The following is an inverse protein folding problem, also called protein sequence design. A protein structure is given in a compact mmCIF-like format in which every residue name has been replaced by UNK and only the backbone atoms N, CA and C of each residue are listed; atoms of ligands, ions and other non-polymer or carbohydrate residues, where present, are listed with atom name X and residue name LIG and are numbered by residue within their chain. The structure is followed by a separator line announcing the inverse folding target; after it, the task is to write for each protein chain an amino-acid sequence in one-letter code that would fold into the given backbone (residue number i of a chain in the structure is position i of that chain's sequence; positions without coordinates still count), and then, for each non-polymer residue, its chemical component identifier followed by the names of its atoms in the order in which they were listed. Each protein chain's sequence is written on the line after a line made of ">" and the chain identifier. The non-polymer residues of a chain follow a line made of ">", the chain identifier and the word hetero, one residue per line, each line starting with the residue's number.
data_IF_206297533348
#
_entry.id   IF_206297533348
#
_cell.length_a   1.000
_cell.length_b   1.000
_cell.length_c   1.000
_cell.angle_alpha   90.00
_cell.angle_beta   90.00
_cell.angle_gamma   90.00
#
_symmetry.space_group_name_H-M   'P 1'
#
loop_
_entity.id
_entity.type
_entity.pdbx_description
1 polymer ?
#
# COMPACT_ATOMS: atom_id res chain seq x y z
N UNK A 1 -22.97 3.38 -4.19
CA UNK A 1 -22.20 3.64 -5.58
C UNK A 1 -20.55 2.75 -5.53
N UNK A 2 -20.70 1.86 -6.37
CA UNK A 2 -19.50 0.82 -6.87
C UNK A 2 -18.37 1.27 -6.45
N UNK A 3 -17.54 1.61 -6.11
CA UNK A 3 -15.97 1.85 -5.51
C UNK A 3 -15.38 1.26 -6.63
N UNK A 4 -14.96 1.98 -7.33
CA UNK A 4 -14.29 1.65 -8.96
C UNK A 4 -12.96 1.44 -8.02
N UNK A 5 -12.31 0.08 -8.23
CA UNK A 5 -10.93 -0.12 -7.14
C UNK A 5 -9.52 -0.22 -7.67
N UNK A 6 -9.51 1.50 -8.55
CA UNK A 6 -8.15 1.95 -8.91
C UNK A 6 -7.09 1.43 -8.22
N UNK A 7 -7.04 0.40 -8.54
CA UNK A 7 -5.12 -0.32 -7.87
C UNK A 7 -3.89 0.64 -8.22
N UNK A 8 -3.13 1.00 -7.81
CA UNK A 8 -2.21 1.66 -7.71
C UNK A 8 -0.62 0.64 -7.11
N UNK A 9 0.20 0.46 -8.17
CA UNK A 9 1.32 0.18 -7.35
C UNK A 9 2.49 0.36 -8.25
N UNK A 10 3.32 0.41 -7.10
CA UNK A 10 4.49 1.51 -7.49
C UNK A 10 6.09 0.81 -6.93
N UNK A 11 6.83 0.36 -7.84
CA UNK A 11 8.31 0.22 -6.66
C UNK A 11 8.74 0.52 -5.64
N UNK A 12 9.06 -0.14 -4.28
CA UNK A 12 9.58 0.85 -3.56
C UNK A 12 10.96 1.55 -3.66
N UNK A 13 11.48 1.30 -4.61
CA UNK A 13 12.96 2.60 -5.19
C UNK A 13 11.77 4.12 -5.43
N UNK A 14 10.73 3.46 -6.13
CA UNK A 14 9.99 5.11 -6.51
C UNK A 14 9.42 5.96 -5.70
N UNK A 15 8.91 4.90 -4.34
CA UNK A 15 8.32 5.38 -2.80
C UNK A 15 9.33 5.97 -2.04
N UNK A 16 10.39 5.67 -2.37
CA UNK A 16 11.62 6.18 -1.07
C UNK A 16 12.18 6.90 -2.18
N UNK A 17 12.33 7.36 -3.36
CA UNK A 17 12.90 7.78 -4.23
C UNK A 17 12.78 9.61 -3.78
N UNK A 18 13.71 10.62 -3.51
CA UNK A 18 13.23 12.02 -3.08
C UNK A 18 13.03 12.86 -4.69
N UNK A 19 12.03 13.85 -4.46
CA UNK A 19 11.36 14.10 -5.56
C UNK A 19 10.54 15.14 -4.83
N UNK A 20 10.21 16.40 -5.23
CA UNK A 20 9.22 17.48 -5.62
C UNK A 20 8.37 17.25 -6.07
N UNK A 21 7.17 16.85 -6.19
CA UNK A 21 6.03 17.05 -6.73
C UNK A 21 4.88 17.74 -5.78
N UNK A 22 3.52 18.23 -6.19
CA UNK A 22 2.28 19.23 -5.66
C UNK A 22 1.60 18.48 -5.74
N UNK A 23 0.58 18.29 -5.23
CA UNK A 23 -0.57 17.38 -4.62
C UNK A 23 -1.20 17.21 -6.30
N UNK A 24 -1.28 18.36 -6.85
CA UNK A 24 -1.93 17.91 -8.68
C UNK A 24 -1.43 16.92 -9.27
N UNK A 25 -0.22 17.57 -9.41
CA UNK A 25 0.71 16.26 -10.19
C UNK A 25 0.48 14.87 -9.36
N UNK A 26 0.81 14.64 -8.34
CA UNK A 26 0.99 13.51 -7.57
C UNK A 26 -0.47 12.78 -7.96
N UNK A 27 -1.27 13.53 -7.99
CA UNK A 27 -2.73 12.90 -8.22
C UNK A 27 -3.22 12.84 -9.73
N UNK A 28 -2.20 13.50 -10.48
CA UNK A 28 -2.02 13.32 -12.05
C UNK A 28 -1.58 11.83 -12.33
N UNK A 29 -0.36 11.49 -11.54
CA UNK A 29 0.67 10.46 -11.73
C UNK A 29 -0.34 9.30 -11.49
N UNK A 30 -0.96 9.60 -10.46
CA UNK A 30 -1.80 8.21 -9.90
C UNK A 30 -3.08 8.10 -10.60
N UNK A 31 -3.58 8.95 -11.24
CA UNK A 31 -4.42 8.27 -12.34
C UNK A 31 -4.03 7.62 -13.22
N UNK A 32 -2.96 8.23 -14.14
CA UNK A 32 -2.64 7.83 -14.97
C UNK A 32 -1.90 6.35 -14.58
N UNK A 33 -1.76 5.97 -13.55
CA UNK A 33 -1.37 4.30 -12.80
C UNK A 33 -1.87 3.68 -13.56
N UNK A 34 -3.65 3.75 -12.49
CA UNK A 34 -4.72 3.38 -12.33
C UNK A 34 -5.29 3.55 -13.75
N UNK A 35 -5.52 4.45 -14.68
CA UNK A 35 -5.82 4.44 -15.77
C UNK A 35 -5.25 3.09 -17.06
N UNK A 36 -3.93 3.37 -16.65
CA UNK A 36 -2.83 2.60 -17.53
C UNK A 36 -3.15 1.07 -17.31
N UNK A 37 -3.41 0.57 -16.51
CA UNK A 37 -3.67 -0.75 -15.53
C UNK A 37 -5.00 -1.24 -16.49
N UNK A 38 -5.73 -0.37 -15.75
CA UNK A 38 -7.52 -0.65 -16.31
C UNK A 38 -7.48 -0.69 -18.20
N UNK A 39 -6.77 0.09 -19.00
CA UNK A 39 -6.72 0.37 -20.30
C UNK A 39 -6.91 -1.32 -20.94
N UNK A 40 -5.26 -2.04 -20.42
CA UNK A 40 -4.92 -3.44 -21.15
C UNK A 40 -3.78 -2.92 -22.15
N UNK A 41 -3.82 -1.64 -22.44
CA UNK A 41 -2.64 -1.02 -22.98
C UNK A 41 -1.37 -1.41 -22.67
N UNK A 42 -1.39 -1.40 -21.40
CA UNK A 42 0.00 -1.20 -20.33
C UNK A 42 0.34 0.44 -20.15
N UNK A 43 1.07 0.17 -19.61
CA UNK A 43 2.06 1.68 -19.44
C UNK A 43 3.05 1.74 -20.04
N UNK A 44 4.15 2.13 -21.34
CA UNK A 44 4.70 1.96 -22.28
C UNK A 44 5.33 3.46 -22.45
N UNK A 45 6.46 3.76 -22.61
CA UNK A 45 7.10 4.84 -23.14
C UNK A 45 7.30 5.33 -24.38
N UNK A 46 6.17 4.62 -24.62
CA UNK A 46 5.67 5.56 -26.52
C UNK A 46 4.42 5.92 -26.65
N UNK A 47 3.64 5.20 -25.69
CA UNK A 47 1.94 5.12 -25.82
C UNK A 47 1.70 6.07 -24.98
N UNK A 48 0.48 7.14 -25.22
CA UNK A 48 -0.21 8.16 -24.06
C UNK A 48 -0.97 7.66 -23.75
N UNK A 49 -1.24 7.86 -22.08
CA UNK A 49 -2.45 7.92 -21.19
C UNK A 49 -3.26 8.97 -21.46
N UNK A 50 -4.40 8.73 -21.68
CA UNK A 50 -5.42 9.99 -21.50
C UNK A 50 -6.36 10.14 -20.06
N UNK A 51 -6.09 11.22 -19.64
CA UNK A 51 -6.67 11.60 -18.12
C UNK A 51 -7.88 12.55 -18.64
N UNK A 52 -9.20 11.97 -18.61
CA UNK A 52 -10.19 13.11 -18.71
C UNK A 52 -10.30 14.16 -17.16
N UNK A 53 -10.71 15.15 -17.31
CA UNK A 53 -11.07 15.63 -16.55
C UNK A 53 -12.49 15.88 -15.29
N UNK A 54 -13.52 14.78 -15.95
CA UNK A 54 -14.20 13.97 -15.43
C UNK A 54 -13.57 13.10 -14.21
N UNK A 55 -12.68 12.30 -14.80
CA UNK A 55 -11.85 11.29 -13.99
C UNK A 55 -11.11 12.15 -12.67
N UNK A 56 -10.88 12.99 -13.16
CA UNK A 56 -10.12 13.58 -11.86
C UNK A 56 -11.18 14.82 -11.05
N UNK A 57 -11.95 15.04 -11.26
CA UNK A 57 -13.25 15.93 -10.82
C UNK A 57 -13.76 14.48 -9.77
N UNK A 58 -14.15 13.17 -10.48
CA UNK A 58 -14.74 12.14 -9.58
C UNK A 58 -13.60 11.66 -8.51
N UNK A 59 -12.68 11.54 -8.73
CA UNK A 59 -11.89 10.51 -8.18
C UNK A 59 -11.68 11.83 -6.57
N UNK A 60 -11.39 12.81 -7.30
CA UNK A 60 -10.63 13.82 -5.84
C UNK A 60 -11.83 14.76 -5.48
N UNK A 61 -12.98 14.27 -6.25
CA UNK A 61 -14.08 15.05 -5.25
C UNK A 61 -14.15 17.15 -5.86
N UNK A 62 -13.44 17.13 -6.61
CA UNK A 62 -13.01 18.34 -7.37
C UNK A 62 -13.79 19.49 -9.05
N UNK A 63 -14.41 20.16 -8.66
CA UNK A 63 -15.31 20.84 -9.34
C UNK A 63 -14.72 20.57 -10.81
N UNK A 64 -15.29 20.28 -11.90
CA UNK A 64 -15.14 19.64 -12.97
C UNK A 64 -14.38 20.95 -14.24
N UNK A 65 -14.96 21.81 -13.84
CA UNK A 65 -14.22 23.10 -14.46
C UNK A 65 -12.85 23.53 -13.72
N UNK A 66 -12.89 23.59 -13.17
CA UNK A 66 -11.81 23.57 -12.10
C UNK A 66 -10.54 22.44 -12.40
N UNK A 67 -10.96 21.18 -11.97
CA UNK A 67 -10.13 20.19 -12.86
C UNK A 67 -9.51 20.13 -13.97
N UNK A 68 -9.95 20.67 -15.45
CA UNK A 68 -9.18 21.18 -16.51
C UNK A 68 -7.75 21.72 -16.30
N UNK A 69 -8.38 22.76 -16.05
CA UNK A 69 -6.98 23.88 -15.44
C UNK A 69 -6.13 23.39 -14.31
N UNK A 70 -6.65 22.59 -13.33
CA UNK A 70 -5.64 21.96 -12.59
C UNK A 70 -4.57 20.98 -13.08
N UNK A 71 -5.21 20.36 -13.86
CA UNK A 71 -4.71 19.00 -14.88
C UNK A 71 -3.57 19.65 -16.08
N UNK A 72 -4.32 20.52 -16.72
CA UNK A 72 -2.99 21.56 -17.28
C UNK A 72 -2.21 22.29 -16.56
N UNK A 73 -2.28 22.67 -15.69
CA UNK A 73 -1.30 23.32 -15.18
C UNK A 73 -0.22 22.55 -14.77
N UNK A 74 -0.82 21.09 -13.56
CA UNK A 74 -0.26 20.03 -12.87
C UNK A 74 0.74 19.22 -14.45
N UNK A 75 -0.11 19.21 -15.82
CA UNK A 75 1.12 18.66 -16.63
C UNK A 75 2.11 19.38 -16.97
N UNK A 76 2.07 20.35 -17.01
CA UNK A 76 2.90 21.67 -17.74
C UNK A 76 3.74 21.71 -16.22
N UNK A 77 4.21 21.49 -15.33
CA UNK A 77 4.82 21.43 -14.29
C UNK A 77 5.43 20.49 -13.63
N UNK A 78 4.56 19.16 -13.88
CA UNK A 78 5.42 17.91 -14.01
C UNK A 78 6.14 17.38 -15.01
N UNK A 79 6.13 18.30 -16.69
CA UNK A 79 7.49 17.90 -17.05
C UNK A 79 8.44 18.21 -16.73
N UNK A 80 8.50 19.46 -16.00
CA UNK A 80 9.73 19.83 -15.35
C UNK A 80 9.92 19.58 -14.24
N UNK A 81 9.73 18.59 -14.07
CA UNK A 81 9.92 17.21 -12.72
C UNK A 81 10.99 17.08 -13.13
N UNK A 82 12.09 16.25 -12.55
CA UNK A 82 12.61 15.54 -12.11
C UNK A 82 12.52 14.74 -10.68
N UNK A 83 13.28 13.10 -10.38
CA UNK A 83 13.82 12.53 -9.52
C UNK A 83 14.68 12.10 -9.65
N UNK A 84 15.58 11.69 -8.32
CA UNK A 84 16.83 10.47 -8.61
C UNK A 84 16.21 9.39 -7.64
N UNK A 85 17.10 8.77 -8.21
CA UNK A 85 17.18 7.52 -7.35
C UNK A 85 18.43 6.67 -7.46
N UNK A 86 19.40 5.51 -6.51
CA UNK A 86 20.29 5.35 -6.28
C UNK A 86 20.24 3.57 -7.11
N UNK A 87 21.26 3.15 -7.54
CA UNK A 87 21.09 2.33 -7.80
C UNK A 87 22.36 1.41 -7.64
N UNK A 88 22.71 -0.13 -7.71
CA UNK A 88 24.14 -0.57 -7.86
C UNK A 88 24.95 -1.25 -9.76
N UNK A 89 25.63 -0.32 -9.66
CA UNK A 89 26.30 -0.45 -10.95
C UNK A 89 26.63 -2.26 -10.84
N UNK A 90 27.37 -2.81 -12.14
CA UNK A 90 27.58 -4.15 -12.48
C UNK A 90 28.88 -4.42 -11.45
N UNK A 91 29.77 -3.23 -11.24
CA UNK A 91 30.68 -3.33 -10.37
C UNK A 91 30.34 -3.05 -8.73
N UNK A 92 29.55 -2.72 -8.08
CA UNK A 92 28.79 -2.71 -7.35
C UNK A 92 29.03 -1.83 -6.76
N UNK A 93 29.42 -0.10 -7.53
CA UNK A 93 29.84 1.11 -6.59
C UNK A 93 28.11 1.91 -7.13
N UNK A 94 27.68 2.93 -6.15
CA UNK A 94 26.78 3.46 -5.98
C UNK A 94 26.78 4.39 -7.45
N UNK A 95 25.21 3.78 -8.40
CA UNK A 95 25.15 4.92 -9.41
C UNK A 95 23.99 5.77 -8.66
N UNK A 96 23.99 6.85 -9.33
CA UNK A 96 23.33 8.03 -8.92
C UNK A 96 21.91 8.96 -9.84
N UNK A 97 21.19 8.40 -10.38
CA UNK A 97 20.32 8.74 -11.77
C UNK A 97 19.29 10.27 -11.24
N UNK A 98 19.62 10.54 -12.67
CA UNK A 98 18.04 11.33 -12.19
C UNK A 98 17.85 12.15 -13.69
N UNK A 99 16.22 11.42 -13.47
CA UNK A 99 15.60 11.63 -14.65
C UNK A 99 14.47 12.32 -14.99
N UNK A 100 13.80 12.75 -16.04
CA UNK A 100 12.23 12.90 -16.08
C UNK A 100 11.51 12.01 -15.22
N UNK A 101 10.31 12.94 -15.62
CA UNK A 101 8.64 12.25 -14.83
C UNK A 101 8.22 11.51 -16.05
N UNK A 102 8.18 12.67 -17.02
CA UNK A 102 7.50 12.34 -18.64
C UNK A 102 7.83 12.34 -19.17
N UNK A 103 8.40 11.72 -20.48
CA UNK A 103 8.90 12.25 -21.83
C UNK A 103 8.04 13.13 -22.78
N UNK A 104 6.98 13.23 -23.01
CA UNK A 104 6.05 13.80 -23.66
C UNK A 104 4.49 14.14 -22.75
N UNK A 105 4.15 15.69 -23.01
CA UNK A 105 2.72 15.80 -22.52
C UNK A 105 2.16 16.92 -23.32
N UNK A 106 0.74 16.58 -23.96
CA UNK A 106 -0.24 16.99 -24.92
C UNK A 106 -1.59 17.54 -23.88
N UNK A 107 -1.89 18.68 -24.03
CA UNK A 107 -3.77 18.73 -23.75
C UNK A 107 -4.11 18.77 -25.28
N UNK A 108 -5.43 18.23 -24.95
CA UNK A 108 -6.60 18.69 -26.15
C UNK A 108 -7.63 19.37 -25.92
N UNK A 109 -7.06 20.46 -26.44
CA UNK A 109 -7.93 22.10 -26.46
C UNK A 109 -9.69 21.37 -27.24
N UNK A 110 -10.84 21.91 -26.08
CA UNK A 110 -11.98 21.28 -26.31
C UNK A 110 -12.54 20.01 -25.89
N UNK A 111 -11.63 18.79 -25.49
CA UNK A 111 -11.72 17.40 -25.42
C UNK A 111 -11.63 17.38 -23.49
N UNK A 112 -11.12 18.44 -22.91
CA UNK A 112 -10.69 18.38 -21.31
C UNK A 112 -10.30 17.09 -21.26
N UNK A 113 -9.26 17.19 -21.63
CA UNK A 113 -8.22 16.34 -21.20
C UNK A 113 -6.85 16.48 -21.94
N UNK A 114 -5.59 15.61 -20.57
CA UNK A 114 -4.49 15.82 -20.99
C UNK A 114 -3.84 13.92 -21.27
N UNK A 115 -3.02 14.15 -22.07
CA UNK A 115 -2.07 13.09 -22.46
C UNK A 115 -0.75 12.89 -22.15
N UNK A 116 -0.16 11.92 -21.37
CA UNK A 116 0.86 11.90 -20.42
C UNK A 116 1.66 10.46 -21.14
N UNK A 117 2.93 10.88 -21.69
CA UNK A 117 3.58 9.35 -22.08
C UNK A 117 5.00 9.59 -20.89
N UNK A 118 4.90 8.48 -19.48
CA UNK A 118 5.81 7.96 -18.67
C UNK A 118 7.08 8.30 -19.61
N UNK A 119 8.44 8.80 -18.64
CA UNK A 119 9.97 8.62 -19.03
C UNK A 119 10.24 7.15 -19.16
N UNK A 120 11.26 6.48 -20.07
CA UNK A 120 11.83 5.33 -20.28
C UNK A 120 12.06 4.52 -18.40
N UNK A 121 12.70 5.42 -17.73
CA UNK A 121 13.29 5.49 -16.46
C UNK A 121 11.77 4.74 -15.56
N UNK A 122 11.19 5.44 -15.29
CA UNK A 122 9.89 5.89 -14.77
C UNK A 122 8.96 4.36 -14.93
N UNK A 123 8.82 3.80 -16.00
CA UNK A 123 7.96 2.93 -16.70
C UNK A 123 8.30 1.67 -15.65
N UNK A 124 9.41 0.92 -15.81
CA UNK A 124 9.54 -0.30 -14.72
C UNK A 124 9.67 0.07 -13.64
N UNK A 125 9.38 1.19 -12.93
CA UNK A 125 9.47 1.67 -11.19
C UNK A 125 7.35 1.25 -11.16
N UNK A 126 6.98 1.47 -12.07
CA UNK A 126 4.93 1.69 -12.18
C UNK A 126 4.67 0.44 -12.78
N UNK A 127 5.15 -0.16 -13.71
CA UNK A 127 4.08 -1.64 -14.43
C UNK A 127 5.30 -3.06 -13.85
N UNK A 128 6.57 -3.05 -13.46
CA UNK A 128 7.46 -4.64 -13.10
C UNK A 128 6.46 -5.26 -12.31
N UNK A 129 5.52 -5.51 -11.44
CA UNK A 129 4.75 -6.49 -10.87
C UNK A 129 5.61 -7.71 -10.20
N UNK A 130 6.96 -7.93 -10.96
CA UNK A 130 7.62 -9.20 -9.73
C UNK A 130 9.25 -8.90 -8.84
N UNK A 131 9.22 -6.98 -8.69
CA UNK A 131 9.71 -6.64 -7.67
C UNK A 131 9.20 -6.45 -6.66
N UNK A 132 9.39 -5.26 -5.81
CA UNK A 132 9.08 -5.09 -4.15
C UNK A 132 8.44 -4.29 -4.71
N UNK A 133 7.41 -4.33 -4.48
CA UNK A 133 6.36 -4.04 -4.95
C UNK A 133 5.46 -3.00 -3.47
N UNK A 134 5.10 -1.56 -3.79
CA UNK A 134 3.66 -1.37 -2.68
C UNK A 134 2.73 -1.27 -3.81
N UNK A 135 1.39 -2.42 -3.33
CA UNK A 135 -0.07 -2.02 -3.71
C UNK A 135 -0.80 -1.17 -2.74
N UNK A 136 -1.73 0.04 -2.84
CA UNK A 136 -3.17 0.37 -2.62
C UNK A 136 -3.93 0.62 -3.34
N UNK A 137 -5.26 1.47 -2.73
CA UNK A 137 -6.48 1.80 -3.96
C UNK A 137 -6.47 3.39 -3.59
N UNK A 138 -6.72 3.83 -5.04
CA UNK A 138 -6.57 5.25 -5.08
C UNK A 138 -7.59 5.72 -4.37
N UNK A 139 -8.49 5.27 -4.11
CA UNK A 139 -9.77 5.62 -2.87
C UNK A 139 -8.97 5.78 -1.42
N UNK A 140 -8.26 5.32 -1.10
CA UNK A 140 -7.35 5.48 0.35
C UNK A 140 -7.32 6.32 0.24
N UNK A 141 -6.49 6.71 -0.78
CA UNK A 141 -5.63 8.38 -0.53
C UNK A 141 -6.15 9.60 -1.29
N UNK A 142 -7.20 9.43 -2.34
CA UNK A 142 -7.74 10.25 -3.21
C UNK A 142 -9.00 11.09 -1.93
N UNK A 143 -9.22 11.52 -0.56
CA UNK A 143 -9.46 12.63 -0.11
C UNK A 143 -7.67 13.16 1.23
N UNK A 144 -7.12 12.65 0.67
CA UNK A 144 -5.81 13.35 1.30
C UNK A 144 -5.68 14.79 0.60
N UNK A 145 -5.27 15.84 0.99
CA UNK A 145 -5.48 16.93 1.00
C UNK A 145 -4.07 17.43 0.92
N UNK A 146 -3.15 16.92 1.58
CA UNK A 146 -1.92 17.11 1.66
C UNK A 146 -1.30 16.53 0.98
N UNK A 147 -0.13 16.86 0.21
CA UNK A 147 1.10 16.10 -0.36
C UNK A 147 1.92 15.50 0.32
N UNK A 148 2.00 15.75 1.33
CA UNK A 148 2.68 14.90 2.55
C UNK A 148 1.81 13.78 3.23
N UNK A 149 0.97 13.75 3.64
CA UNK A 149 -0.21 12.82 3.93
C UNK A 149 -0.11 12.03 2.80
N UNK A 150 -0.32 12.37 1.68
CA UNK A 150 -0.11 11.14 0.61
C UNK A 150 1.20 10.60 0.50
N UNK A 151 2.51 11.23 0.44
CA UNK A 151 3.75 10.66 0.43
C UNK A 151 4.08 9.59 1.74
N UNK A 152 3.77 10.47 2.79
CA UNK A 152 3.38 9.42 4.17
C UNK A 152 2.80 8.25 4.45
N UNK A 153 1.23 8.01 3.67
CA UNK A 153 0.88 7.26 3.51
C UNK A 153 1.22 5.94 2.68
N UNK A 154 2.34 6.52 1.36
CA UNK A 154 2.78 5.27 0.61
C UNK A 154 3.97 4.81 1.11
N UNK A 155 4.87 5.43 2.24
CA UNK A 155 6.05 5.19 2.89
C UNK A 155 5.45 4.11 3.88
N UNK A 156 4.67 4.24 4.17
CA UNK A 156 4.04 3.37 5.67
C UNK A 156 3.42 2.20 5.26
N UNK A 157 2.87 2.31 3.73
CA UNK A 157 1.72 1.33 3.20
C UNK A 157 3.16 0.24 2.63
N UNK A 158 3.90 1.02 2.39
CA UNK A 158 5.08 0.28 1.80
C UNK A 158 5.86 -1.03 3.19
N UNK A 159 5.39 -1.01 4.18
CA UNK A 159 5.50 -1.79 5.34
C UNK A 159 4.21 -2.45 5.72
N UNK A 160 3.23 -2.81 4.77
CA UNK A 160 2.28 -3.76 5.32
C UNK A 160 2.29 -5.11 5.97
N UNK A 161 3.04 -5.56 5.67
CA UNK A 161 3.61 -7.01 6.04
C UNK A 161 3.91 -6.88 7.77
N UNK A 162 4.59 -6.23 8.15
CA UNK A 162 5.16 -5.59 9.32
C UNK A 162 4.68 -4.66 10.51
N UNK A 163 3.04 -4.30 9.75
CA UNK A 163 2.63 -2.63 10.75
C UNK A 163 3.37 -2.05 11.39
N UNK A 164 4.63 -1.95 11.08
CA UNK A 164 5.46 -1.16 11.54
C UNK A 164 6.97 -0.91 10.68
N UNK A 165 7.15 0.52 10.33
CA UNK A 165 8.16 0.86 9.84
C UNK A 165 9.36 1.07 10.53
N UNK A 166 10.56 0.81 9.77
CA UNK A 166 11.93 1.02 10.88
C UNK A 166 11.81 2.86 10.82
N UNK A 167 13.14 2.93 11.73
CA UNK A 167 13.09 4.10 12.40
C UNK A 167 13.74 5.13 10.96
N UNK A 168 12.93 5.75 10.60
CA UNK A 168 13.57 6.78 9.52
C UNK A 168 14.18 8.09 10.37
N UNK A 169 15.43 8.62 9.59
CA UNK A 169 16.24 9.32 10.31
C UNK A 169 15.36 10.89 9.54
N UNK A 170 16.10 11.68 10.48
CA UNK A 170 15.24 13.28 10.26
C UNK A 170 15.54 13.54 8.91
N UNK A 171 16.59 13.56 8.49
CA UNK A 171 17.08 13.99 6.88
C UNK A 171 16.56 12.92 6.04
N UNK A 172 16.31 11.82 6.22
CA UNK A 172 16.01 10.54 5.26
C UNK A 172 13.96 11.42 4.85
N UNK A 173 13.75 11.38 5.94
CA UNK A 173 11.99 10.87 6.17
C UNK A 173 11.77 12.44 5.58
N UNK A 174 12.28 13.37 5.79
CA UNK A 174 12.38 15.13 4.71
C UNK A 174 12.30 15.53 3.64
N UNK A 175 13.58 14.31 3.18
CA UNK A 175 13.83 14.10 1.54
C UNK A 175 12.71 13.14 0.92
N UNK A 176 12.55 12.35 1.55
CA UNK A 176 11.03 11.10 1.19
C UNK A 176 9.60 11.73 1.50
N UNK A 177 9.63 12.59 1.85
CA UNK A 177 8.17 13.49 1.85
C UNK A 177 8.28 14.78 0.79
N UNK A 178 9.69 15.01 0.67
CA UNK A 178 9.65 15.95 -0.35
C UNK A 178 9.55 17.99 0.09
N UNK A 179 10.21 17.59 1.57
CA UNK A 179 10.79 18.64 2.10
C UNK A 179 11.87 19.73 1.87
N UNK A 180 12.07 20.45 1.24
CA UNK A 180 13.36 20.89 0.81
C UNK A 180 14.23 21.06 1.67
N UNK A 181 15.82 21.32 1.58
CA UNK A 181 16.54 21.64 2.78
C UNK A 181 16.18 22.79 3.46
N UNK A 182 16.07 23.59 2.98
CA UNK A 182 16.01 25.30 3.72
C UNK A 182 14.18 25.63 4.03
N UNK A 183 13.28 24.26 3.62
CA UNK A 183 11.73 24.48 4.63
C UNK A 183 11.85 23.96 5.77
N UNK A 184 11.35 24.58 6.51
CA UNK A 184 10.52 23.92 7.85
C UNK A 184 12.40 23.59 8.58
N UNK A 185 13.23 24.51 8.99
CA UNK A 185 14.20 24.15 9.26
C UNK A 185 13.55 23.74 11.00
N UNK A 186 13.24 24.56 11.39
CA UNK A 186 13.29 24.49 12.42
C UNK A 186 12.20 23.19 13.21
N UNK A 187 12.70 22.48 13.97
CA UNK A 187 11.54 21.09 13.95
C UNK A 187 10.21 20.59 14.55
N UNK A 188 10.05 22.03 15.09
CA UNK A 188 8.36 22.48 15.58
C UNK A 188 7.93 22.64 14.49
N UNK A 189 8.60 23.69 13.33
CA UNK A 189 7.81 23.60 12.31
C UNK A 189 7.40 22.76 11.12
N UNK A 190 8.36 21.52 11.26
CA UNK A 190 8.58 20.53 10.88
C UNK A 190 7.29 19.26 11.23
N UNK A 191 7.17 19.26 11.95
CA UNK A 191 6.65 18.53 13.33
C UNK A 191 4.75 19.11 12.96
N UNK A 192 4.50 20.16 13.13
CA UNK A 192 3.40 21.26 12.99
C UNK A 192 2.76 20.93 11.46
N UNK A 193 3.40 21.57 10.64
CA UNK A 193 2.90 22.12 9.29
C UNK A 193 2.93 20.44 8.37
N UNK A 194 3.91 19.52 8.59
CA UNK A 194 4.09 18.32 7.73
C UNK A 194 3.89 17.39 8.38
N UNK A 195 4.51 16.76 9.57
CA UNK A 195 4.42 15.29 10.36
C UNK A 195 2.71 15.81 10.71
N UNK A 196 2.40 16.38 11.67
CA UNK A 196 1.08 16.51 12.60
C UNK A 196 0.11 16.64 11.54
N UNK A 197 0.08 17.48 10.33
CA UNK A 197 -1.08 17.52 9.33
C UNK A 197 -1.09 16.12 8.48
N UNK A 198 0.04 15.71 8.32
CA UNK A 198 0.06 14.54 7.44
C UNK A 198 -0.63 13.03 8.50
N UNK A 199 -0.51 13.12 9.44
CA UNK A 199 -1.03 12.03 10.44
C UNK A 199 -2.32 12.06 10.49
N UNK A 200 -2.55 13.26 10.97
CA UNK A 200 -4.32 13.87 10.61
C UNK A 200 -5.09 13.28 10.03
N UNK A 201 -4.41 13.81 8.79
CA UNK A 201 -5.59 13.64 7.43
C UNK A 201 -5.22 12.06 7.30
N UNK A 202 -4.46 11.18 7.42
CA UNK A 202 -4.19 9.84 7.32
C UNK A 202 -5.11 8.92 8.17
N UNK A 203 -5.17 9.49 9.34
CA UNK A 203 -5.75 8.96 10.40
C UNK A 203 -7.52 9.19 10.69
N UNK A 204 -8.20 10.72 9.77
CA UNK A 204 -9.26 10.87 9.43
C UNK A 204 -10.17 10.43 8.48
N UNK A 205 -9.10 10.35 7.04
CA UNK A 205 -9.62 10.37 5.96
C UNK A 205 -9.23 8.97 5.20
N UNK A 206 -7.81 7.80 5.52
CA UNK A 206 -7.88 6.85 4.83
C UNK A 206 -8.17 5.92 5.22
N UNK A 207 -7.48 4.73 4.82
CA UNK A 207 -7.83 3.39 5.58
C UNK A 207 -6.99 2.77 6.85
N UNK A 208 -6.10 3.62 7.14
CA UNK A 208 -5.62 2.98 8.19
C UNK A 208 -5.39 4.44 9.39
N UNK A 209 -5.14 3.69 10.52
CA UNK A 209 -4.64 4.58 11.56
C UNK A 209 -3.26 4.58 11.94
N UNK A 210 -2.46 5.49 11.93
CA UNK A 210 -0.99 5.72 12.13
C UNK A 210 -1.30 6.65 13.71
N UNK A 211 0.27 5.53 14.89
CA UNK A 211 1.11 6.40 15.97
C UNK A 211 2.01 6.40 16.19
N UNK A 212 2.67 7.81 15.47
CA UNK A 212 4.43 7.88 15.66
C UNK A 212 5.02 7.58 16.74
N UNK A 213 6.37 7.55 16.61
CA UNK A 213 7.02 7.19 17.62
C UNK A 213 8.29 8.33 17.23
N UNK A 214 8.54 8.94 18.56
CA UNK A 214 9.32 10.05 18.07
C UNK A 214 10.80 9.27 18.77
N UNK A 215 12.04 8.88 18.42
CA UNK A 215 12.84 8.79 18.77
C UNK A 215 14.20 10.16 19.14
N UNK A 216 14.59 10.25 20.44
CA UNK A 216 15.69 10.87 20.74
C UNK A 216 16.95 10.43 21.10
N UNK A 217 18.04 11.37 20.82
CA UNK A 217 19.52 10.99 21.46
C UNK A 217 19.84 11.93 21.91
N UNK A 218 19.19 12.19 23.53
CA UNK A 218 19.38 13.40 24.46
C UNK A 218 18.70 14.55 24.15
N UNK A 219 18.72 15.93 24.00
CA UNK A 219 17.62 16.62 23.50
C UNK A 219 17.78 16.31 22.15
N UNK A 220 18.16 15.92 21.50
CA UNK A 220 17.95 16.77 19.89
C UNK A 220 16.81 15.15 19.62
N UNK A 221 15.95 15.43 18.15
CA UNK A 221 15.14 13.90 17.88
C UNK A 221 16.34 13.60 17.03
N UNK A 222 16.41 11.90 16.97
CA UNK A 222 17.33 11.72 15.69
C UNK A 222 16.09 10.96 14.42
N UNK A 223 15.01 10.71 14.57
CA UNK A 223 14.00 10.47 13.94
C UNK A 223 12.54 9.83 14.50
N UNK A 224 12.20 9.36 13.60
CA UNK A 224 10.32 8.78 13.80
C UNK A 224 10.53 7.19 13.10
N UNK A 225 9.55 6.97 14.09
CA UNK A 225 9.12 5.30 13.58
C UNK A 225 7.01 5.44 13.75
N UNK A 226 6.69 4.47 12.84
CA UNK A 226 5.45 4.50 12.68
C UNK A 226 4.95 3.32 13.21
N UNK A 227 4.01 3.12 13.84
CA UNK A 227 2.88 1.93 13.79
C UNK A 227 1.86 2.21 12.95
N UNK A 228 1.37 1.20 12.54
CA UNK A 228 -0.36 1.30 11.77
C UNK A 228 -1.30 0.51 12.46
N UNK A 229 -2.42 0.56 12.29
CA UNK A 229 -3.72 -0.58 12.42
C UNK A 229 -4.14 -0.31 10.58
N UNK A 230 -4.69 -1.09 9.92
CA UNK A 230 -5.49 -1.43 8.48
C UNK A 230 -6.98 -1.03 9.36
N UNK A 231 -8.22 -0.16 9.31
CA UNK A 231 -9.24 0.08 9.47
C UNK A 231 -9.79 -1.57 8.25
N UNK A 232 -10.05 -2.64 9.08
CA UNK A 232 -10.93 -3.68 7.99
C UNK A 232 -12.45 -2.88 7.24
N UNK A 233 -12.34 -2.57 5.94
CA UNK A 233 -13.61 -2.53 5.52
C UNK A 233 -14.34 -3.54 4.82
N UNK A 234 -14.42 -4.06 5.66
CA UNK A 234 -15.48 -5.11 5.30
C UNK A 234 -16.68 -4.34 5.28
N UNK A 235 -17.85 -3.78 4.30
CA UNK A 235 -19.20 -3.64 4.30
C UNK A 235 -20.11 -4.67 5.19
N UNK A 236 -20.63 -3.76 6.15
CA UNK A 236 -21.49 -4.76 6.89
C UNK A 236 -22.03 -5.38 6.28
N UNK A 237 -21.79 -7.19 6.25
CA UNK A 237 -22.79 -8.11 5.70
C UNK A 237 -24.20 -7.76 5.56
N UNK A 238 -24.76 -7.69 4.63
CA UNK A 238 -26.52 -7.78 4.52
C UNK A 238 -26.95 -9.05 5.43
N UNK A 239 -27.43 -9.07 6.46
CA UNK A 239 -27.84 -10.63 7.17
C UNK A 239 -28.79 -11.33 6.04
N UNK A 240 -29.37 -10.53 5.60
CA UNK A 240 -30.24 -11.95 4.27
C UNK A 240 -29.09 -12.23 2.84
N UNK A 241 -27.76 -12.05 2.89
CA UNK A 241 -27.05 -12.75 1.94
C UNK A 241 -27.00 -14.30 2.07
N UNK A 242 -27.64 -14.92 1.45
CA UNK A 242 -27.83 -16.31 1.55
C UNK A 242 -26.18 -16.91 0.84
N UNK A 243 -25.22 -17.28 1.81
CA UNK A 243 -23.94 -17.92 1.47
C UNK A 243 -23.82 -18.87 0.28
N UNK A 244 -23.55 -19.11 -0.74
CA UNK A 244 -23.55 -20.36 -1.90
C UNK A 244 -22.40 -20.88 -1.63
N UNK A 245 -20.97 -20.73 -0.95
CA UNK A 245 -19.95 -21.57 -0.74
C UNK A 245 -20.00 -22.18 0.72
N UNK A 246 -20.82 -23.17 0.77
CA UNK A 246 -20.41 -24.35 1.52
C UNK A 246 -18.92 -24.30 1.84
N UNK A 247 -18.20 -23.32 2.17
CA UNK A 247 -16.56 -23.95 2.61
C UNK A 247 -16.94 -24.77 4.16
N UNK A 248 -17.75 -26.31 4.09
CA UNK A 248 -17.73 -26.67 5.04
C UNK A 248 -16.57 -26.77 6.28
N UNK A 249 -16.95 -26.02 7.60
CA UNK A 249 -15.55 -26.10 8.33
C UNK A 249 -15.03 -27.57 8.52
N UNK A 250 -13.89 -27.78 8.06
CA UNK A 250 -13.09 -29.28 8.82
C UNK A 250 -12.88 -28.72 9.75
N UNK A 251 -14.25 -28.99 10.86
CA UNK A 251 -14.44 -29.51 12.54
C UNK A 251 -14.17 -30.58 12.00
N UNK A 252 -12.95 -31.09 11.91
CA UNK A 252 -12.28 -32.61 13.03
C UNK A 252 -13.31 -33.06 13.89
N UNK A 253 -14.35 -34.14 14.19
CA UNK A 253 -15.54 -34.41 15.04
C UNK A 253 -14.38 -34.21 16.44
N UNK A 254 -14.98 -33.83 17.01
CA UNK A 254 -14.14 -33.93 19.01
C UNK A 254 -14.01 -35.43 19.36
N UNK A 255 -12.68 -36.44 19.23
CA UNK A 255 -13.02 -37.37 19.78
C UNK A 255 -13.74 -37.62 20.95
N UNK A 256 -14.23 -38.96 21.34
CA UNK A 256 -14.59 -38.79 22.56
C UNK A 256 -13.25 -39.82 23.79
N UNK A 257 -13.50 -38.95 24.90
CA UNK A 257 -12.06 -39.25 25.84
C UNK A 257 -12.25 -40.67 26.22
N UNK A 258 -11.36 -41.86 26.09
CA UNK A 258 -11.61 -42.40 27.10
C UNK A 258 -10.26 -43.42 27.75
N UNK A 259 -10.26 -43.90 28.71
CA UNK A 259 -9.15 -44.93 29.49
C UNK A 259 -9.13 -46.39 28.55
N UNK A 260 -7.66 -46.58 29.12
CA UNK A 260 -7.03 -47.69 28.10
C UNK A 260 -7.83 -49.12 28.50
N UNK A 261 -8.34 -48.64 29.70
CA UNK A 261 -9.29 -50.55 30.10
C UNK A 261 -10.49 -50.06 29.38
N UNK A 262 -11.12 -48.85 28.74
CA UNK A 262 -12.53 -49.05 28.21
C UNK A 262 -11.57 -49.55 26.91
N UNK A 263 -10.62 -49.24 26.31
CA UNK A 263 -10.28 -48.88 24.79
C UNK A 263 -10.03 -50.42 24.71
N UNK A 264 -9.39 -51.51 25.37
CA UNK A 264 -9.64 -52.48 25.62
C UNK A 264 -10.72 -53.41 25.37
N UNK A 265 -12.11 -53.50 26.30
CA UNK A 265 -12.98 -53.57 26.26
C UNK A 265 -13.55 -54.12 24.28
N UNK A 266 -12.58 -52.97 24.04
CA UNK A 266 -13.55 -53.04 22.11
C UNK A 266 -12.51 -53.35 21.37
N UNK A 267 -11.23 -54.28 22.14
CA UNK A 267 -10.44 -54.86 20.95
C UNK A 267 -11.08 -56.09 20.63
N UNK A 268 -10.75 -56.63 19.30
CA UNK A 268 -11.23 -57.93 19.18
C UNK A 268 -10.45 -59.23 19.74
N UNK A 269 -11.08 -60.60 19.59
CA UNK A 269 -9.87 -61.64 19.54
C UNK A 269 -8.61 -61.59 18.92
N UNK A 270 -7.30 -61.36 19.47
CA UNK A 270 -5.87 -61.30 18.76
C UNK A 270 -5.89 -60.32 17.86
N UNK A 271 -6.30 -59.10 18.43
CA UNK A 271 -6.00 -57.42 17.76
C UNK A 271 -5.05 -57.07 18.83
N UNK A 272 -3.63 -56.81 18.38
CA UNK A 272 -2.68 -56.03 18.71
C UNK A 272 -3.08 -54.74 19.10
N UNK A 273 -2.59 -53.88 19.85
CA UNK A 273 -3.08 -52.68 20.72
C UNK A 273 -3.05 -51.36 19.32
N UNK A 274 -1.75 -51.64 18.70
CA UNK A 274 -1.67 -50.82 17.71
C UNK A 274 -2.77 -50.92 16.53
N UNK A 275 -2.66 -51.46 16.09
CA UNK A 275 -3.94 -51.92 15.15
C UNK A 275 -5.52 -51.86 15.54
N UNK A 276 -5.77 -51.74 17.14
CA UNK A 276 -6.55 -51.63 17.60
C UNK A 276 -6.71 -49.83 17.71
N UNK A 277 -5.99 -49.04 18.39
CA UNK A 277 -5.69 -47.82 18.58
C UNK A 277 -6.15 -47.27 17.02
N UNK A 278 -5.00 -47.77 15.64
CA UNK A 278 -5.30 -46.85 14.51
C UNK A 278 -7.11 -47.64 13.91
N UNK A 279 -8.06 -48.40 14.35
CA UNK A 279 -9.18 -48.46 13.90
C UNK A 279 -10.00 -47.35 15.23
N UNK A 280 -9.96 -47.54 16.39
CA UNK A 280 -10.85 -46.60 16.66
C UNK A 280 -10.32 -45.51 17.45
N UNK A 281 -9.14 -45.07 16.60
CA UNK A 281 -8.32 -43.34 16.85
C UNK A 281 -9.29 -42.57 15.96
N UNK A 282 -10.15 -42.73 14.65
CA UNK A 282 -11.18 -41.90 13.83
C UNK A 282 -12.47 -41.71 15.11
N UNK A 283 -12.66 -42.06 16.08
CA UNK A 283 -13.81 -41.89 17.29
C UNK A 283 -13.55 -41.15 18.77
N UNK A 284 -12.54 -42.27 18.97
CA UNK A 284 -12.05 -42.03 20.07
C UNK A 284 -10.34 -41.30 20.47
N UNK A 285 -9.64 -40.73 21.77
CA UNK A 285 -8.62 -40.66 21.98
C UNK A 285 -8.67 -41.42 23.44
N UNK A 286 -7.99 -42.16 23.64
CA UNK A 286 -7.37 -43.27 24.43
C UNK A 286 -6.48 -42.53 25.72
N UNK A 287 -6.61 -42.15 26.82
CA UNK A 287 -5.59 -41.73 27.73
C UNK A 287 -5.00 -42.82 28.42
N UNK A 288 -3.70 -43.31 28.30
CA UNK A 288 -2.85 -44.26 28.81
C UNK A 288 -2.76 -43.15 30.21
N UNK A 289 -3.05 -43.32 31.19
CA UNK A 289 -3.02 -43.83 32.95
C UNK A 289 -1.49 -43.50 32.94
N UNK A 290 -0.20 -42.59 32.81
CA UNK A 290 0.60 -42.67 32.83
C UNK A 290 0.74 -42.53 34.81
N UNK A 291 1.18 -43.76 35.37
CA UNK A 291 1.19 -44.06 36.63
C UNK A 291 1.93 -45.11 37.16
N UNK A 292 2.82 -45.51 36.88
CA UNK A 292 4.11 -46.25 38.09
C UNK A 292 5.40 -45.89 37.27
#
# INVERSE_FOLDING_TARGET
>A
MTKNKNLITQDNALINASYTLDLVEKRLILLAIAKGRLSGKGITSHNALEIHANDYAESFGVERQASYMALKSASESLFERYFTYESLSPKGNLEVHKSRWTADISYVQNESMVKIVFSPSVVPLITDLEKKFTSYFLDDISRLTSVYAVRLYELIIAWRSTHKTPIFRIEDIRMRLGVLENQYMAMCDFKKRVLDVAIKQINELSNIQIEVKQHKKGRSIVGFSFNFMELSQHPTRDPNTIDWIDEQPKVKPKRKRITEQEAAKLGRPGEEWPDLLKRIGSEYHVIFDKDK
#
